data_IF_832876304832
#
_entry.id   IF_832876304832
#
_cell.length_a   1.000
_cell.length_b   1.000
_cell.length_c   1.000
_cell.angle_alpha   90.00
_cell.angle_beta   90.00
_cell.angle_gamma   90.00
#
_symmetry.space_group_name_H-M   'P 1'
#
loop_
_entity.id
_entity.type
_entity.pdbx_description
1 polymer ?
#
# COMPACT_ATOMS: atom_id res chain seq x y z
N UNK A 1 -7.89 26.93 2.76
CA UNK A 1 -7.51 25.59 2.48
C UNK A 1 -8.48 24.84 1.01
N UNK A 2 -9.56 24.34 1.30
CA UNK A 2 -10.14 24.01 0.55
C UNK A 2 -10.26 24.42 -1.09
N UNK A 3 -10.82 25.52 -1.01
CA UNK A 3 -10.20 26.71 -2.76
C UNK A 3 -9.32 26.28 -3.06
N UNK A 4 -8.23 26.27 -2.04
CA UNK A 4 -6.65 26.40 -2.83
C UNK A 4 -5.94 25.27 -3.01
N UNK A 5 -6.87 23.98 -2.83
CA UNK A 5 -6.57 22.47 -3.03
C UNK A 5 -7.51 22.03 -3.40
N UNK A 6 -8.33 22.76 -4.13
CA UNK A 6 -9.94 21.89 -4.28
C UNK A 6 -10.03 20.74 -4.12
N UNK A 7 -9.66 20.13 -2.60
CA UNK A 7 -10.12 19.14 -2.00
C UNK A 7 -10.95 19.05 -0.82
N UNK A 8 -11.88 18.83 0.00
CA UNK A 8 -12.84 18.72 1.06
C UNK A 8 -12.31 17.48 2.06
N UNK A 9 -11.70 16.78 1.43
CA UNK A 9 -11.24 15.72 2.38
C UNK A 9 -10.18 15.72 3.15
N UNK A 10 -11.06 15.73 4.52
CA UNK A 10 -10.23 16.53 5.71
C UNK A 10 -11.56 15.69 6.94
N UNK A 11 -11.19 14.92 7.30
CA UNK A 11 -11.60 13.51 8.12
C UNK A 11 -11.08 13.86 9.58
N UNK A 12 -10.33 14.37 10.00
CA UNK A 12 -9.55 14.43 10.97
C UNK A 12 -8.42 15.82 11.34
N UNK A 13 -7.88 16.01 12.58
CA UNK A 13 -7.50 17.02 12.84
C UNK A 13 -6.06 17.12 12.08
N UNK A 14 -5.08 15.90 11.94
CA UNK A 14 -3.97 15.47 11.29
C UNK A 14 -4.14 16.44 10.11
N UNK A 15 -4.94 15.40 9.33
CA UNK A 15 -5.06 16.14 7.79
C UNK A 15 -5.63 17.30 7.75
N UNK A 16 -6.02 18.11 8.79
CA UNK A 16 -6.00 19.46 8.15
C UNK A 16 -4.93 19.91 9.06
N UNK A 17 -3.97 20.00 9.78
CA UNK A 17 -3.00 20.34 9.81
C UNK A 17 -1.95 20.18 8.47
N UNK A 18 -2.11 19.07 8.39
CA UNK A 18 -0.94 19.09 6.84
C UNK A 18 -1.27 19.83 5.71
N UNK A 19 -2.91 20.03 5.45
CA UNK A 19 -3.33 20.84 4.52
C UNK A 19 -3.00 22.38 4.68
N UNK A 20 -3.23 22.39 6.23
CA UNK A 20 -2.81 23.81 6.16
C UNK A 20 -0.66 24.09 6.03
N UNK A 21 -0.59 23.55 6.30
CA UNK A 21 0.99 23.37 6.00
C UNK A 21 1.01 23.86 4.56
N UNK A 22 0.07 22.65 3.20
CA UNK A 22 0.17 23.42 1.74
C UNK A 22 -0.06 24.44 2.11
N UNK A 23 -1.15 24.95 2.56
CA UNK A 23 -1.72 25.96 1.96
C UNK A 23 -0.81 26.92 2.16
N UNK A 24 0.25 27.38 3.62
CA UNK A 24 1.05 28.10 4.13
C UNK A 24 2.56 27.88 3.24
N UNK A 25 2.50 27.05 2.20
CA UNK A 25 3.55 26.81 1.57
C UNK A 25 5.01 26.34 2.06
N UNK A 26 4.21 25.81 2.88
CA UNK A 26 6.40 25.45 3.89
C UNK A 26 7.40 24.58 2.93
N UNK A 27 8.55 24.58 3.23
CA UNK A 27 9.73 23.68 2.59
C UNK A 27 9.62 22.33 2.91
N UNK A 28 9.30 21.99 4.33
CA UNK A 28 9.45 20.80 4.64
C UNK A 28 7.87 20.09 5.86
N UNK A 29 7.72 19.17 6.05
CA UNK A 29 7.01 18.77 7.39
C UNK A 29 7.49 17.98 7.34
N UNK A 30 7.55 17.45 9.08
CA UNK A 30 7.67 16.28 9.93
C UNK A 30 7.08 16.10 11.08
N UNK A 31 6.55 14.57 10.58
CA UNK A 31 5.67 13.97 11.39
C UNK A 31 5.96 13.24 12.54
N UNK A 32 5.72 13.31 13.65
CA UNK A 32 6.19 12.15 14.94
C UNK A 32 4.74 11.95 15.62
N UNK A 33 4.74 10.77 16.07
CA UNK A 33 3.36 10.45 17.02
C UNK A 33 2.36 10.65 16.48
N UNK A 34 2.25 10.01 15.06
CA UNK A 34 1.05 10.20 14.72
C UNK A 34 1.39 8.49 13.86
N UNK A 35 -0.25 7.94 14.38
CA UNK A 35 0.00 6.20 14.23
C UNK A 35 -1.89 6.40 13.86
N UNK A 36 -1.63 4.88 13.30
CA UNK A 36 -3.55 5.02 13.17
C UNK A 36 -3.25 3.17 13.24
N UNK A 37 -2.73 2.45 14.86
CA UNK A 37 -3.20 1.47 14.70
C UNK A 37 -4.16 1.32 15.82
N UNK A 38 -5.27 1.22 15.65
CA UNK A 38 -6.57 1.30 16.68
C UNK A 38 -7.00 -0.19 16.73
N UNK A 39 -7.20 -1.04 17.58
CA UNK A 39 -7.24 -2.62 17.74
C UNK A 39 -8.99 -2.87 17.41
N UNK A 40 -9.58 -1.98 18.35
CA UNK A 40 -10.97 -1.88 18.22
C UNK A 40 -11.56 -1.25 17.17
N UNK A 41 -11.26 -0.43 16.48
CA UNK A 41 -11.77 0.37 15.53
C UNK A 41 -10.89 0.71 14.01
N UNK A 42 -10.99 -0.73 13.87
CA UNK A 42 -10.21 -0.73 12.24
C UNK A 42 -10.69 0.03 11.06
N UNK A 43 -11.64 0.40 11.06
CA UNK A 43 -12.80 1.07 10.05
C UNK A 43 -12.29 2.81 10.15
N UNK A 44 -12.56 3.10 11.18
CA UNK A 44 -12.20 4.41 11.80
C UNK A 44 -10.22 4.62 11.50
N UNK A 45 -9.57 3.69 11.79
CA UNK A 45 -8.06 3.88 11.28
C UNK A 45 -7.77 4.09 10.27
N UNK A 46 -8.83 3.16 9.24
CA UNK A 46 -8.00 3.24 7.87
C UNK A 46 -8.40 4.66 7.05
N UNK A 47 -10.08 5.16 7.48
CA UNK A 47 -10.79 6.52 7.36
C UNK A 47 -9.61 7.04 7.53
N UNK A 48 -9.11 7.31 8.80
CA UNK A 48 -8.06 8.82 9.09
C UNK A 48 -7.19 8.33 8.61
N UNK A 49 -6.13 7.37 8.43
CA UNK A 49 -4.98 7.19 7.78
C UNK A 49 -5.08 7.48 6.29
N UNK A 50 -6.26 6.95 5.21
CA UNK A 50 -6.38 6.98 3.58
C UNK A 50 -6.40 9.08 3.61
N UNK A 51 -6.99 9.28 4.94
CA UNK A 51 -6.87 11.11 4.87
C UNK A 51 -5.78 12.15 5.00
N UNK A 52 -5.09 10.88 6.24
CA UNK A 52 -3.45 11.57 6.09
C UNK A 52 -2.61 11.71 4.85
N UNK A 53 -2.77 10.27 4.21
CA UNK A 53 -1.90 10.04 3.05
C UNK A 53 -2.12 10.59 1.95
N UNK A 54 -3.46 10.73 2.10
CA UNK A 54 -3.65 12.20 0.52
C UNK A 54 -2.95 12.95 1.21
N UNK A 55 -3.25 14.16 1.84
CA UNK A 55 -2.70 14.86 2.39
C UNK A 55 -1.12 14.98 1.86
N UNK A 56 -0.74 14.31 2.73
CA UNK A 56 0.99 14.00 2.37
C UNK A 56 1.05 13.84 1.09
N UNK A 57 0.55 12.84 0.47
CA UNK A 57 1.14 12.80 -1.14
C UNK A 57 0.69 14.27 -2.01
N UNK A 58 -0.31 15.01 -1.72
CA UNK A 58 -0.18 16.55 -1.91
C UNK A 58 0.42 17.23 -1.94
N UNK A 59 1.22 17.08 -0.41
CA UNK A 59 2.37 17.77 -0.39
C UNK A 59 3.59 17.23 -1.32
N UNK A 60 3.83 16.27 -1.48
CA UNK A 60 5.01 15.87 -1.77
C UNK A 60 5.03 16.53 -3.47
N UNK A 61 4.11 16.34 -3.59
CA UNK A 61 3.38 16.41 -5.31
C UNK A 61 3.40 18.26 -5.73
N UNK A 62 3.53 18.70 -4.30
CA UNK A 62 3.88 20.46 -4.26
C UNK A 62 5.66 20.60 -4.35
N UNK A 63 6.40 19.57 -4.18
CA UNK A 63 7.64 19.63 -3.52
C UNK A 63 8.02 20.03 -2.48
N UNK A 64 7.32 19.79 -1.51
CA UNK A 64 7.32 20.08 -0.02
C UNK A 64 8.00 18.24 0.50
N UNK A 65 9.34 18.76 0.91
CA UNK A 65 9.50 17.07 1.89
C UNK A 65 8.95 16.88 3.00
N UNK A 66 8.82 15.49 3.13
CA UNK A 66 8.05 15.47 4.46
C UNK A 66 8.78 13.90 4.82
N UNK A 67 9.44 14.33 5.94
CA UNK A 67 9.67 12.88 6.78
C UNK A 67 8.64 12.31 7.88
N UNK A 68 8.48 11.32 8.38
CA UNK A 68 7.78 10.60 8.92
C UNK A 68 8.33 9.79 9.66
N UNK A 69 8.16 9.77 11.21
CA UNK A 69 8.75 9.01 11.92
C UNK A 69 8.94 7.31 11.82
N UNK A 70 10.34 6.96 11.77
CA UNK A 70 10.36 5.38 11.70
C UNK A 70 8.74 4.15 11.98
N UNK A 71 8.28 4.40 13.06
CA UNK A 71 7.41 3.41 13.60
C UNK A 71 6.25 3.72 13.03
N UNK A 72 5.96 4.72 12.26
CA UNK A 72 4.54 5.30 11.75
C UNK A 72 4.04 4.63 11.00
N UNK A 73 2.99 4.01 11.47
CA UNK A 73 2.08 2.94 10.49
C UNK A 73 1.46 4.11 8.91
N UNK A 74 1.69 5.56 9.22
CA UNK A 74 1.91 6.36 7.80
C UNK A 74 2.68 5.95 6.91
N UNK A 75 2.09 5.27 5.45
CA UNK A 75 2.74 5.21 4.32
C UNK A 75 3.95 4.32 4.70
N UNK A 76 3.38 3.02 5.30
CA UNK A 76 3.82 1.50 5.67
C UNK A 76 5.22 2.15 6.09
N UNK A 77 5.85 3.39 6.77
CA UNK A 77 7.48 3.53 7.50
C UNK A 77 7.51 2.85 8.34
N UNK A 78 6.72 2.04 8.76
CA UNK A 78 6.95 0.64 9.71
C UNK A 78 7.48 -0.60 9.15
N UNK A 79 7.28 -0.89 7.84
CA UNK A 79 7.38 -2.17 7.33
C UNK A 79 8.62 -1.82 6.82
N UNK A 80 9.20 -3.22 6.00
CA UNK A 80 10.23 -2.80 5.33
C UNK A 80 10.35 -2.87 3.72
N UNK A 81 11.10 -1.69 3.24
CA UNK A 81 10.86 -1.88 1.99
C UNK A 81 10.24 -2.68 1.09
N UNK A 82 11.44 -3.84 0.91
CA UNK A 82 10.68 -4.96 0.46
C UNK A 82 9.41 -5.69 0.54
N UNK A 83 8.71 -5.10 1.50
CA UNK A 83 7.11 -5.31 2.01
C UNK A 83 6.35 -4.52 1.08
N UNK A 84 6.87 -3.39 0.72
CA UNK A 84 6.14 -2.33 0.49
C UNK A 84 5.68 -2.16 -0.95
N UNK A 85 6.72 -3.13 -1.74
CA UNK A 85 6.77 -3.65 -3.34
C UNK A 85 5.24 -4.33 -3.47
N UNK A 86 4.54 -4.53 -3.87
CA UNK A 86 3.11 -5.62 -4.68
C UNK A 86 4.40 -6.53 -5.19
N UNK A 87 4.11 -7.56 -4.98
CA UNK A 87 4.48 -8.70 -5.58
C UNK A 87 6.05 -9.02 -5.12
N UNK A 88 6.75 -7.77 -5.54
CA UNK A 88 8.06 -7.95 -5.78
C UNK A 88 8.81 -8.83 -4.59
N UNK A 89 8.44 -9.16 -3.50
CA UNK A 89 9.14 -9.60 -2.44
C UNK A 89 9.08 -11.25 -2.61
N UNK A 90 8.18 -11.41 -3.31
CA UNK A 90 7.42 -13.09 -3.69
C UNK A 90 7.71 -13.43 -5.02
N UNK A 91 8.42 -12.61 -6.15
CA UNK A 91 8.80 -13.15 -7.04
C UNK A 91 10.05 -13.96 -7.36
N UNK A 92 10.58 -14.05 -6.67
CA UNK A 92 12.23 -15.23 -6.25
C UNK A 92 11.53 -16.36 -6.52
N UNK A 93 10.52 -16.51 -5.43
CA UNK A 93 9.93 -17.89 -4.89
C UNK A 93 8.56 -17.86 -4.88
N UNK A 94 7.63 -17.61 -5.71
CA UNK A 94 6.12 -17.62 -5.33
C UNK A 94 5.44 -18.34 -4.79
N UNK A 95 4.40 -18.62 -4.15
CA UNK A 95 3.46 -19.30 -3.47
C UNK A 95 2.75 -20.07 -4.54
N UNK A 96 2.30 -21.00 -5.34
CA UNK A 96 1.55 -21.99 -6.28
C UNK A 96 0.30 -22.81 -5.30
N UNK A 97 -0.61 -22.51 -6.05
CA UNK A 97 -1.86 -23.81 -5.72
C UNK A 97 -1.86 -24.47 -7.08
N UNK A 98 -2.28 -26.28 -6.20
CA UNK A 98 -2.26 -27.01 -7.27
C UNK A 98 -3.03 -28.34 -6.98
N UNK A 99 -3.43 -28.72 -7.95
CA UNK A 99 -4.28 -30.07 -7.24
C UNK A 99 -3.32 -31.11 -7.26
N UNK A 100 -3.42 -31.98 -6.39
CA UNK A 100 -2.91 -33.16 -6.57
C UNK A 100 -3.70 -34.66 -7.16
N UNK A 101 -3.58 -35.66 -7.22
CA UNK A 101 -3.73 -36.39 -8.12
C UNK A 101 -5.38 -37.35 -7.29
N UNK A 102 -5.52 -36.89 -6.36
CA UNK A 102 -6.87 -36.74 -5.33
C UNK A 102 -7.84 -36.20 -5.13
N UNK A 103 -7.56 -34.65 -6.39
CA UNK A 103 -8.51 -33.57 -6.54
C UNK A 103 -7.98 -32.55 -4.84
N UNK A 104 -7.40 -32.85 -3.81
CA UNK A 104 -7.10 -32.41 -3.02
C UNK A 104 -6.26 -30.80 -3.56
N UNK A 105 -6.64 -29.33 -2.85
CA UNK A 105 -5.98 -28.42 -3.38
C UNK A 105 -4.93 -27.84 -2.20
N UNK A 106 -3.74 -27.78 -2.79
CA UNK A 106 -2.51 -27.53 -2.24
C UNK A 106 -1.75 -26.48 -2.41
N UNK A 107 -1.27 -26.18 -1.58
CA UNK A 107 -0.26 -24.74 -1.40
C UNK A 107 1.36 -24.82 -1.30
N UNK A 108 2.15 -24.41 -2.02
CA UNK A 108 3.98 -25.00 -1.93
C UNK A 108 4.20 -23.69 -2.61
N UNK A 109 5.77 -23.72 -2.33
CA UNK A 109 6.72 -22.40 -2.77
C UNK A 109 7.11 -23.20 -3.95
N UNK A 110 7.16 -22.28 -5.30
CA UNK A 110 7.90 -22.55 -6.56
C UNK A 110 8.88 -23.53 -6.48
N UNK A 111 9.97 -23.64 -5.57
CA UNK A 111 11.07 -23.99 -5.36
C UNK A 111 10.87 -25.76 -4.73
N UNK A 112 9.43 -25.75 -4.06
CA UNK A 112 9.27 -27.22 -3.71
C UNK A 112 8.73 -27.81 -5.09
N UNK A 113 7.72 -27.39 -5.57
CA UNK A 113 6.88 -27.90 -6.40
C UNK A 113 8.10 -28.47 -7.73
N UNK A 114 9.21 -27.84 -8.03
CA UNK A 114 9.80 -28.39 -9.34
C UNK A 114 10.92 -29.07 -8.62
N UNK A 115 10.99 -29.50 -7.41
CA UNK A 115 11.69 -30.97 -7.13
C UNK A 115 10.04 -31.97 -6.97
N UNK A 116 8.92 -31.76 -6.66
CA UNK A 116 8.05 -33.17 -6.90
C UNK A 116 7.26 -32.68 -8.36
N UNK A 117 7.10 -34.53 -8.75
CA UNK A 117 6.40 -35.11 -9.93
C UNK A 117 4.99 -34.42 -9.59
N UNK A 118 4.71 -33.26 -9.85
CA UNK A 118 3.37 -32.82 -10.04
C UNK A 118 2.70 -32.38 -11.65
N UNK A 119 1.65 -33.09 -11.50
CA UNK A 119 1.04 -33.35 -13.17
C UNK A 119 0.91 -32.09 -13.79
N UNK A 120 -0.11 -30.99 -13.18
CA UNK A 120 -0.07 -29.55 -13.40
C UNK A 120 -0.45 -28.68 -12.65
N UNK A 121 0.20 -27.42 -11.93
CA UNK A 121 -0.14 -25.97 -11.41
C UNK A 121 -1.94 -25.91 -11.73
N UNK A 122 -2.62 -25.64 -11.05
CA UNK A 122 -4.17 -25.15 -11.41
C UNK A 122 -4.27 -23.15 -11.36
N UNK A 123 -3.37 -23.09 -12.06
CA UNK A 123 -3.44 -21.28 -12.53
C UNK A 123 -1.68 -21.02 -11.53
N UNK A 124 -0.64 -20.75 -12.10
CA UNK A 124 0.07 -19.49 -12.23
C UNK A 124 -0.81 -18.40 -12.58
N UNK A 125 -1.01 -17.50 -11.62
CA UNK A 125 -1.67 -16.16 -11.73
C UNK A 125 0.57 -15.71 -12.68
N UNK A 126 0.39 -16.42 -13.46
CA UNK A 126 1.91 -15.51 -13.98
C UNK A 126 1.17 -14.38 -15.05
N UNK A 127 1.58 -12.93 -14.86
CA UNK A 127 1.73 -11.82 -15.24
C UNK A 127 2.05 -11.81 -16.93
N UNK A 128 2.06 -13.10 -17.52
CA UNK A 128 2.67 -13.27 -19.17
C UNK A 128 1.19 -13.05 -19.92
N UNK A 129 0.32 -13.62 -19.20
CA UNK A 129 -0.82 -13.46 -20.01
C UNK A 129 -2.01 -12.42 -19.91
N UNK A 130 -1.90 -11.76 -18.72
CA UNK A 130 -2.28 -10.11 -18.86
C UNK A 130 -2.03 -9.48 -19.51
N UNK A 131 -2.93 -9.05 -20.76
CA UNK A 131 -3.07 -8.04 -21.32
C UNK A 131 -3.45 -6.28 -20.44
N UNK A 132 -1.78 -5.54 -20.86
CA UNK A 132 -2.11 -3.99 -20.18
C UNK A 132 -3.71 -3.53 -20.29
N UNK A 133 -4.44 -3.48 -19.11
CA UNK A 133 -5.89 -2.96 -19.53
C UNK A 133 -5.48 -1.00 -19.56
N UNK A 134 -5.63 -0.66 -20.43
CA UNK A 134 -5.80 0.57 -20.78
C UNK A 134 -6.09 1.55 -19.83
N UNK A 135 -5.84 2.59 -18.78
CA UNK A 135 -6.64 3.04 -17.76
C UNK A 135 -7.87 3.68 -18.78
N UNK A 136 -9.07 3.31 -18.41
CA UNK A 136 -10.24 4.60 -18.90
C UNK A 136 -9.96 5.99 -18.49
N UNK A 137 -9.62 7.08 -19.12
CA UNK A 137 -10.16 8.47 -18.74
C UNK A 137 -11.33 8.51 -18.17
N UNK A 138 -11.94 9.05 -17.07
CA UNK A 138 -12.59 9.51 -16.44
C UNK A 138 -12.75 11.03 -16.54
#
# INVERSE_FOLDING_TARGET
IVKYSKSAYLNNTVAYAIAYALWSKVKQISIFGVDFTYQTNMHFAEAGRGCVEFWIGKCINQGIKVGIAPRSSLLDTDVDTRNKLYGYHRLDNPQVTFQDNYGNINVCKWSDMQQAEIKKPIGIIGRKDLKPVEPKEY
#
